data_IF_981234565103
#
_entry.id   IF_981234565103
#
_cell.length_a   1.000
_cell.length_b   1.000
_cell.length_c   1.000
_cell.angle_alpha   90.00
_cell.angle_beta   90.00
_cell.angle_gamma   90.00
#
_symmetry.space_group_name_H-M   'P 1'
#
loop_
_entity.id
_entity.type
_entity.pdbx_description
1 polymer ?
2 branched ?
3 water ?
#
# COMPACT_ATOMS: atom_id res chain seq x y z
N UNK A 38 23.35 -18.43 -5.12
CA UNK A 38 22.30 -17.70 -4.42
C UNK A 38 22.84 -16.47 -3.74
N UNK A 39 23.76 -15.78 -4.41
CA UNK A 39 24.50 -14.68 -3.81
C UNK A 39 23.75 -13.36 -3.87
N UNK A 40 22.79 -13.20 -4.78
CA UNK A 40 22.03 -11.95 -4.92
C UNK A 40 20.59 -12.34 -5.20
N UNK A 41 19.64 -11.47 -4.79
CA UNK A 41 18.24 -11.81 -5.03
C UNK A 41 17.96 -11.69 -6.52
N UNK A 42 17.22 -12.66 -7.06
CA UNK A 42 17.00 -12.77 -8.48
C UNK A 42 15.53 -12.58 -8.82
N UNK A 43 15.25 -11.71 -9.78
CA UNK A 43 13.92 -11.62 -10.32
C UNK A 43 13.57 -12.92 -11.03
N UNK A 44 12.28 -13.10 -11.32
CA UNK A 44 11.84 -14.37 -11.88
C UNK A 44 12.38 -14.62 -13.28
N UNK A 45 12.82 -13.59 -13.99
CA UNK A 45 13.46 -13.75 -15.30
C UNK A 45 14.95 -14.05 -15.18
N UNK A 46 15.46 -14.21 -13.97
CA UNK A 46 16.86 -14.52 -13.75
C UNK A 46 17.76 -13.32 -13.62
N UNK A 47 17.24 -12.12 -13.86
CA UNK A 47 18.02 -10.91 -13.67
C UNK A 47 18.19 -10.59 -12.19
N UNK A 48 19.26 -9.89 -11.87
CA UNK A 48 19.56 -9.55 -10.50
C UNK A 48 18.74 -8.33 -10.10
N UNK A 49 18.19 -8.37 -8.88
CA UNK A 49 17.52 -7.23 -8.28
C UNK A 49 18.52 -6.55 -7.36
N UNK A 50 18.78 -5.26 -7.61
CA UNK A 50 19.72 -4.52 -6.78
C UNK A 50 18.90 -3.49 -5.99
N UNK A 51 18.72 -3.69 -4.68
CA UNK A 51 17.89 -2.75 -3.92
C UNK A 51 18.62 -1.45 -3.64
N UNK A 52 17.85 -0.38 -3.48
CA UNK A 52 18.42 0.84 -2.95
C UNK A 52 18.79 0.65 -1.48
N UNK A 53 19.74 1.46 -1.00
CA UNK A 53 20.25 1.31 0.36
C UNK A 53 19.20 1.62 1.42
N UNK A 54 18.12 2.32 1.06
CA UNK A 54 17.12 2.73 2.04
C UNK A 54 15.89 1.81 2.04
N UNK A 55 15.92 0.73 1.26
CA UNK A 55 14.81 -0.21 1.25
C UNK A 55 14.76 -1.00 2.56
N UNK A 56 13.58 -1.49 2.92
CA UNK A 56 13.45 -2.41 4.06
C UNK A 56 14.23 -3.69 3.82
N UNK A 57 14.41 -4.43 4.90
CA UNK A 57 14.98 -5.76 4.80
C UNK A 57 14.12 -6.64 3.91
N UNK A 58 14.76 -7.61 3.26
CA UNK A 58 14.05 -8.62 2.49
C UNK A 58 14.75 -9.96 2.68
N UNK A 59 13.96 -11.02 2.66
CA UNK A 59 14.44 -12.38 2.72
C UNK A 59 13.36 -13.30 2.17
N UNK A 60 13.78 -14.46 1.64
CA UNK A 60 12.82 -15.49 1.28
C UNK A 60 12.58 -16.51 2.39
N UNK A 61 13.18 -16.31 3.57
CA UNK A 61 13.13 -17.37 4.60
C UNK A 61 11.70 -17.80 4.91
N UNK A 62 10.81 -16.84 5.10
CA UNK A 62 9.38 -17.07 5.22
C UNK A 62 8.71 -16.03 4.32
N UNK A 63 7.39 -16.05 4.26
CA UNK A 63 6.68 -15.13 3.35
C UNK A 63 7.03 -13.70 3.71
N UNK A 64 7.52 -12.89 2.77
CA UNK A 64 7.81 -11.49 3.08
C UNK A 64 6.53 -10.70 3.30
N UNK A 65 6.47 -9.99 4.43
CA UNK A 65 5.23 -9.38 4.85
C UNK A 65 5.32 -7.86 4.93
N UNK A 66 4.18 -7.22 4.68
CA UNK A 66 3.94 -5.81 4.94
C UNK A 66 2.68 -5.74 5.78
N UNK A 67 2.66 -4.82 6.73
CA UNK A 67 1.49 -4.62 7.58
C UNK A 67 0.99 -3.18 7.46
N UNK A 68 -0.32 -2.99 7.59
CA UNK A 68 -0.88 -1.63 7.48
C UNK A 68 -2.14 -1.59 8.34
N UNK A 69 -2.23 -0.60 9.22
CA UNK A 69 -3.24 -0.61 10.27
C UNK A 69 -3.33 0.76 10.93
N UNK A 70 -4.51 1.02 11.52
CA UNK A 70 -4.69 2.19 12.35
C UNK A 70 -5.98 2.03 13.13
N UNK A 71 -6.07 2.77 14.23
CA UNK A 71 -7.25 2.76 15.10
C UNK A 71 -7.46 4.17 15.59
N UNK A 72 -8.59 4.77 15.21
CA UNK A 72 -8.90 6.11 15.69
C UNK A 72 -8.93 6.19 17.21
N UNK A 73 -9.32 5.10 17.89
CA UNK A 73 -9.67 5.15 19.29
C UNK A 73 -8.50 4.89 20.21
N UNK A 74 -7.39 4.35 19.71
CA UNK A 74 -6.36 3.91 20.64
C UNK A 74 -5.04 3.69 19.92
N UNK A 75 -3.96 3.79 20.70
CA UNK A 75 -2.64 3.34 20.30
C UNK A 75 -2.50 1.84 20.57
N UNK A 76 -1.51 1.25 19.92
CA UNK A 76 -1.23 -0.15 20.15
C UNK A 76 -0.72 -0.36 21.56
N UNK A 77 -1.07 -1.48 22.14
CA UNK A 77 -0.44 -1.88 23.39
C UNK A 77 0.97 -2.39 23.10
N UNK A 78 1.88 -2.31 24.07
CA UNK A 78 3.24 -2.84 23.85
C UNK A 78 3.25 -4.25 23.31
N UNK A 79 2.35 -5.10 23.80
CA UNK A 79 2.30 -6.48 23.35
C UNK A 79 1.90 -6.59 21.88
N UNK A 80 1.05 -5.67 21.41
CA UNK A 80 0.64 -5.64 20.01
C UNK A 80 1.78 -5.17 19.12
N UNK A 81 2.54 -4.16 19.57
CA UNK A 81 3.75 -3.76 18.86
C UNK A 81 4.71 -4.94 18.74
N UNK A 82 4.90 -5.69 19.84
CA UNK A 82 5.80 -6.83 19.79
C UNK A 82 5.30 -7.85 18.77
N UNK A 83 4.00 -8.11 18.75
CA UNK A 83 3.43 -9.10 17.85
C UNK A 83 3.72 -8.75 16.40
N UNK A 84 3.41 -7.51 16.02
CA UNK A 84 3.59 -7.10 14.63
C UNK A 84 5.07 -7.02 14.29
N UNK A 85 5.89 -6.48 15.21
CA UNK A 85 7.32 -6.35 14.92
C UNK A 85 7.96 -7.69 14.63
N UNK A 86 7.54 -8.75 15.31
CA UNK A 86 8.10 -10.08 15.05
C UNK A 86 7.84 -10.53 13.62
N UNK A 87 6.77 -10.06 13.00
CA UNK A 87 6.24 -10.58 11.76
C UNK A 87 6.56 -9.73 10.53
N UNK A 88 7.15 -8.55 10.71
CA UNK A 88 7.42 -7.67 9.57
C UNK A 88 8.57 -6.72 9.85
N UNK A 89 9.19 -6.29 8.74
CA UNK A 89 10.18 -5.21 8.73
C UNK A 89 9.65 -3.96 8.02
N UNK A 90 8.36 -3.92 7.65
CA UNK A 90 7.85 -2.90 6.72
C UNK A 90 6.36 -2.71 6.99
N UNK A 91 5.98 -1.53 7.47
CA UNK A 91 4.58 -1.29 7.78
C UNK A 91 4.20 0.17 7.58
N UNK A 92 2.89 0.41 7.63
CA UNK A 92 2.30 1.72 7.44
C UNK A 92 1.23 1.97 8.50
N UNK A 93 1.25 3.18 9.08
CA UNK A 93 0.21 3.63 10.01
C UNK A 93 -0.87 4.36 9.21
N UNK A 94 -2.14 3.99 9.43
CA UNK A 94 -3.27 4.50 8.67
C UNK A 94 -3.70 5.90 9.10
N UNK A 95 -4.72 6.38 8.39
CA UNK A 95 -5.00 7.81 8.25
C UNK A 95 -5.58 8.47 9.49
N UNK A 96 -6.12 7.72 10.45
CA UNK A 96 -6.74 8.30 11.63
C UNK A 96 -6.08 7.86 12.93
N UNK A 97 -4.96 7.14 12.86
CA UNK A 97 -4.46 6.41 14.00
C UNK A 97 -4.22 7.29 15.21
N UNK A 98 -4.84 6.94 16.34
CA UNK A 98 -4.61 7.68 17.57
C UNK A 98 -5.25 9.04 17.63
N UNK A 99 -6.12 9.37 16.69
CA UNK A 99 -6.64 10.73 16.67
C UNK A 99 -7.42 11.07 17.93
N UNK A 100 -8.16 10.09 18.47
CA UNK A 100 -8.91 10.37 19.70
C UNK A 100 -8.01 10.53 20.90
N UNK A 101 -7.14 9.58 21.24
CA UNK A 101 -6.31 9.78 22.44
C UNK A 101 -5.33 10.94 22.34
N UNK A 102 -4.75 11.18 21.16
CA UNK A 102 -3.67 12.15 21.01
C UNK A 102 -4.09 13.44 20.31
N UNK A 103 -5.28 13.48 19.72
CA UNK A 103 -5.81 14.69 19.13
C UNK A 103 -5.49 14.87 17.66
N UNK A 104 -4.54 14.11 17.10
CA UNK A 104 -4.15 14.31 15.72
C UNK A 104 -3.47 13.04 15.22
N UNK A 105 -3.83 12.63 14.00
CA UNK A 105 -3.39 11.34 13.49
C UNK A 105 -1.90 11.27 13.18
N UNK A 106 -1.24 12.39 12.91
CA UNK A 106 0.21 12.34 12.73
C UNK A 106 0.91 12.03 14.04
N UNK A 107 0.29 12.37 15.17
CA UNK A 107 0.84 12.01 16.47
C UNK A 107 0.69 10.51 16.75
N UNK A 108 -0.37 9.89 16.25
CA UNK A 108 -0.45 8.44 16.29
C UNK A 108 0.68 7.78 15.51
N UNK A 109 0.94 8.29 14.31
CA UNK A 109 2.05 7.79 13.51
C UNK A 109 3.38 7.99 14.23
N UNK A 110 3.59 9.18 14.80
CA UNK A 110 4.84 9.45 15.52
C UNK A 110 5.01 8.47 16.68
N UNK A 111 3.93 8.21 17.42
CA UNK A 111 4.01 7.31 18.55
C UNK A 111 4.38 5.90 18.13
N UNK A 112 3.70 5.37 17.12
CA UNK A 112 3.98 3.99 16.72
C UNK A 112 5.33 3.86 16.05
N UNK A 113 5.73 4.83 15.22
CA UNK A 113 7.05 4.71 14.62
C UNK A 113 8.12 4.57 15.68
N UNK A 114 8.00 5.37 16.75
CA UNK A 114 8.98 5.27 17.83
C UNK A 114 8.86 3.96 18.56
N UNK A 115 7.63 3.50 18.84
CA UNK A 115 7.46 2.25 19.56
C UNK A 115 8.06 1.08 18.78
N UNK A 116 7.84 1.03 17.46
CA UNK A 116 8.38 -0.06 16.66
C UNK A 116 9.90 0.03 16.58
N UNK A 117 10.43 1.23 16.44
CA UNK A 117 11.87 1.37 16.24
C UNK A 117 12.65 1.08 17.51
N UNK A 118 11.99 1.17 18.67
CA UNK A 118 12.64 0.75 19.92
C UNK A 118 12.96 -0.74 19.88
N UNK A 119 12.09 -1.54 19.24
CA UNK A 119 12.35 -2.99 19.09
C UNK A 119 13.32 -3.25 17.95
N UNK A 120 12.97 -2.79 16.76
CA UNK A 120 13.78 -3.03 15.57
C UNK A 120 14.12 -1.67 15.00
N UNK A 121 15.32 -1.16 15.26
CA UNK A 121 15.66 0.18 14.76
C UNK A 121 15.59 0.30 13.25
N UNK A 122 15.76 -0.79 12.51
CA UNK A 122 15.75 -0.75 11.05
C UNK A 122 14.38 -1.09 10.46
N UNK A 123 13.36 -1.25 11.29
CA UNK A 123 11.98 -1.33 10.78
C UNK A 123 11.70 -0.09 9.93
N UNK A 124 10.99 -0.28 8.83
CA UNK A 124 10.53 0.84 8.01
C UNK A 124 9.05 1.10 8.29
N UNK A 125 8.72 2.34 8.62
CA UNK A 125 7.38 2.72 9.01
C UNK A 125 6.95 3.89 8.12
N UNK A 126 5.83 3.73 7.39
CA UNK A 126 5.35 4.76 6.48
C UNK A 126 4.23 5.59 7.07
N UNK A 127 4.28 6.89 6.77
CA UNK A 127 3.24 7.86 7.08
C UNK A 127 2.23 7.85 5.94
N UNK A 128 0.95 7.84 6.28
CA UNK A 128 -0.12 7.81 5.27
C UNK A 128 -0.59 9.20 4.92
N UNK A 129 -0.80 9.43 3.62
CA UNK A 129 -1.57 10.63 3.27
C UNK A 129 -2.33 10.41 1.97
N UNK A 130 -3.57 10.87 1.96
CA UNK A 130 -4.42 10.71 0.79
C UNK A 130 -4.22 11.88 -0.15
N UNK A 131 -4.05 11.58 -1.42
CA UNK A 131 -3.84 12.59 -2.45
C UNK A 131 -5.15 13.23 -2.91
N UNK A 132 -6.29 12.65 -2.55
CA UNK A 132 -7.58 12.99 -3.13
C UNK A 132 -8.56 13.50 -2.08
N UNK A 133 -8.83 12.73 -1.03
CA UNK A 133 -9.80 13.08 0.00
C UNK A 133 -9.07 13.81 1.12
N UNK A 134 -9.55 15.01 1.44
CA UNK A 134 -8.96 15.84 2.49
C UNK A 134 -9.43 15.41 3.87
N UNK A 135 -9.05 14.19 4.24
CA UNK A 135 -9.45 13.66 5.55
C UNK A 135 -8.96 14.60 6.64
N UNK A 136 -9.83 15.05 7.56
CA UNK A 136 -9.42 16.09 8.52
C UNK A 136 -8.86 15.53 9.81
N UNK A 137 -8.05 14.48 9.75
CA UNK A 137 -7.62 13.74 10.92
C UNK A 137 -6.25 14.13 11.44
N UNK A 138 -5.36 14.58 10.56
CA UNK A 138 -4.12 15.20 10.97
C UNK A 138 -4.36 16.68 11.26
N UNK A 139 -3.47 17.25 12.08
CA UNK A 139 -3.51 18.70 12.27
C UNK A 139 -3.38 19.44 10.95
N UNK A 140 -2.63 18.88 10.00
CA UNK A 140 -2.39 19.53 8.71
C UNK A 140 -3.69 19.80 7.96
N UNK A 141 -4.66 18.91 8.09
CA UNK A 141 -5.92 18.99 7.37
C UNK A 141 -7.07 19.43 8.27
N UNK A 142 -6.78 19.98 9.44
CA UNK A 142 -7.83 20.28 10.41
C UNK A 142 -8.85 21.29 9.89
N UNK A 143 -8.47 22.12 8.94
CA UNK A 143 -9.39 23.12 8.41
C UNK A 143 -10.41 22.55 7.45
N UNK A 144 -10.23 21.33 6.93
CA UNK A 144 -11.07 20.80 5.88
C UNK A 144 -12.35 20.18 6.46
N UNK A 145 -13.13 21.03 7.13
CA UNK A 145 -14.42 20.65 7.67
C UNK A 145 -15.41 21.74 7.31
N UNK A 146 -16.70 21.41 7.36
CA UNK A 146 -17.72 22.40 7.04
C UNK A 146 -17.61 23.63 7.93
N UNK A 147 -17.33 23.42 9.21
CA UNK A 147 -17.35 24.50 10.19
C UNK A 147 -16.10 25.35 10.16
N UNK A 148 -15.02 24.92 9.49
CA UNK A 148 -13.78 25.68 9.48
C UNK A 148 -13.32 26.14 8.10
N UNK A 149 -13.74 25.46 7.02
CA UNK A 149 -13.08 25.68 5.72
C UNK A 149 -13.31 27.10 5.20
N UNK A 150 -14.48 27.68 5.47
CA UNK A 150 -14.72 29.04 4.99
C UNK A 150 -13.78 30.04 5.65
N UNK A 151 -13.27 29.73 6.84
CA UNK A 151 -12.32 30.60 7.52
C UNK A 151 -10.90 30.44 6.99
N UNK A 152 -10.68 29.56 6.02
CA UNK A 152 -9.34 29.32 5.45
C UNK A 152 -9.46 29.44 3.93
N UNK A 153 -9.59 30.66 3.42
CA UNK A 153 -9.82 30.81 1.98
C UNK A 153 -8.75 30.23 1.08
N UNK A 154 -7.47 30.35 1.45
CA UNK A 154 -6.41 29.78 0.60
C UNK A 154 -6.54 28.26 0.53
N UNK A 155 -6.68 27.61 1.68
CA UNK A 155 -6.87 26.16 1.68
C UNK A 155 -8.15 25.80 0.93
N UNK A 156 -9.24 26.55 1.14
CA UNK A 156 -10.48 26.25 0.44
C UNK A 156 -10.28 26.32 -1.08
N UNK A 157 -9.39 27.19 -1.54
CA UNK A 157 -9.19 27.37 -2.97
C UNK A 157 -8.48 26.19 -3.62
N UNK A 158 -7.95 25.26 -2.83
CA UNK A 158 -7.28 24.07 -3.32
C UNK A 158 -8.26 22.95 -3.64
N UNK A 159 -9.56 23.16 -3.47
CA UNK A 159 -10.54 22.09 -3.47
C UNK A 159 -11.45 22.15 -4.69
N UNK A 160 -11.99 21.01 -5.08
CA UNK A 160 -12.86 20.93 -6.25
C UNK A 160 -14.27 21.41 -5.88
N UNK A 161 -14.89 22.14 -6.81
CA UNK A 161 -16.26 22.64 -6.69
C UNK A 161 -17.20 21.80 -7.55
N UNK A 162 -18.40 21.51 -7.01
CA UNK A 162 -19.47 20.84 -7.76
C UNK A 162 -20.21 21.89 -8.56
N UNK A 163 -20.15 21.86 -9.90
CA UNK A 163 -20.90 22.86 -10.68
C UNK A 163 -22.40 22.83 -10.43
N UNK A 164 -22.96 21.67 -10.07
CA UNK A 164 -24.40 21.59 -9.85
C UNK A 164 -24.85 22.45 -8.67
N UNK A 165 -23.96 22.73 -7.71
CA UNK A 165 -24.31 23.49 -6.53
C UNK A 165 -23.55 24.81 -6.41
N UNK A 166 -22.46 24.99 -7.15
CA UNK A 166 -21.51 26.08 -6.94
C UNK A 166 -20.87 26.01 -5.55
N UNK A 167 -20.94 24.85 -4.91
CA UNK A 167 -20.40 24.63 -3.58
C UNK A 167 -19.33 23.53 -3.67
N UNK A 168 -18.61 23.35 -2.57
CA UNK A 168 -17.53 22.36 -2.58
C UNK A 168 -18.08 20.98 -2.90
N UNK A 169 -17.36 20.28 -3.78
CA UNK A 169 -17.60 18.85 -4.00
C UNK A 169 -17.19 18.09 -2.74
N UNK A 170 -17.87 16.97 -2.50
CA UNK A 170 -17.57 16.23 -1.29
C UNK A 170 -18.16 14.84 -1.35
N UNK A 171 -17.62 13.98 -0.47
CA UNK A 171 -18.18 12.70 -0.26
C UNK A 171 -18.44 12.66 1.24
N UNK A 172 -19.71 12.72 1.64
CA UNK A 172 -20.07 12.71 3.05
C UNK A 172 -19.25 13.73 3.85
N UNK A 173 -19.18 14.94 3.30
CA UNK A 173 -18.59 16.11 3.96
C UNK A 173 -17.09 16.08 4.02
N UNK A 174 -16.44 15.24 3.21
CA UNK A 174 -15.00 15.24 3.06
C UNK A 174 -14.68 15.81 1.68
N UNK A 175 -13.84 16.83 1.65
CA UNK A 175 -13.58 17.59 0.44
C UNK A 175 -12.48 16.96 -0.42
N UNK A 176 -12.37 17.47 -1.65
CA UNK A 176 -11.58 16.87 -2.71
C UNK A 176 -10.44 17.81 -3.08
N UNK A 177 -9.19 17.39 -2.84
CA UNK A 177 -8.07 18.16 -3.33
C UNK A 177 -8.08 18.21 -4.86
N UNK A 178 -7.60 19.33 -5.42
CA UNK A 178 -7.55 19.51 -6.88
C UNK A 178 -6.12 19.45 -7.37
N UNK A 179 -5.73 18.29 -7.92
CA UNK A 179 -4.34 18.13 -8.37
C UNK A 179 -3.99 19.00 -9.57
N UNK A 180 -4.97 19.53 -10.28
CA UNK A 180 -4.69 20.44 -11.38
C UNK A 180 -4.28 21.83 -10.91
N UNK A 181 -4.49 22.15 -9.63
CA UNK A 181 -4.14 23.44 -9.03
C UNK A 181 -2.67 23.39 -8.64
N UNK A 182 -1.80 24.17 -9.28
CA UNK A 182 -0.36 24.08 -8.94
C UNK A 182 -0.10 24.46 -7.51
N UNK A 183 -0.90 25.37 -6.95
CA UNK A 183 -0.70 25.76 -5.56
C UNK A 183 -1.04 24.60 -4.62
N UNK A 184 -2.05 23.81 -4.96
CA UNK A 184 -2.33 22.59 -4.19
C UNK A 184 -1.19 21.60 -4.30
N UNK A 185 -0.64 21.40 -5.50
CA UNK A 185 0.46 20.45 -5.63
C UNK A 185 1.61 20.84 -4.73
N UNK A 186 1.92 22.14 -4.65
CA UNK A 186 3.02 22.60 -3.80
C UNK A 186 2.69 22.43 -2.32
N UNK A 187 1.50 22.86 -1.90
CA UNK A 187 1.10 22.77 -0.50
C UNK A 187 1.03 21.31 -0.05
N UNK A 188 0.39 20.46 -0.83
CA UNK A 188 0.19 19.06 -0.44
C UNK A 188 1.52 18.33 -0.35
N UNK A 189 2.41 18.53 -1.31
CA UNK A 189 3.68 17.83 -1.26
C UNK A 189 4.52 18.31 -0.09
N UNK A 190 4.50 19.60 0.22
CA UNK A 190 5.19 20.08 1.42
C UNK A 190 4.54 19.50 2.67
N UNK A 191 3.21 19.43 2.71
CA UNK A 191 2.51 18.92 3.89
C UNK A 191 2.87 17.47 4.15
N UNK A 192 2.87 16.63 3.11
CA UNK A 192 3.21 15.22 3.34
C UNK A 192 4.65 15.10 3.83
N UNK A 193 5.57 15.84 3.21
CA UNK A 193 6.95 15.84 3.71
C UNK A 193 7.03 16.28 5.16
N UNK A 194 6.25 17.29 5.53
CA UNK A 194 6.20 17.69 6.93
C UNK A 194 5.74 16.54 7.82
N UNK A 195 4.70 15.82 7.39
CA UNK A 195 4.19 14.73 8.19
C UNK A 195 5.20 13.62 8.35
N UNK A 196 5.91 13.28 7.28
CA UNK A 196 7.00 12.31 7.37
C UNK A 196 8.06 12.79 8.37
N UNK A 197 8.45 14.06 8.30
CA UNK A 197 9.51 14.57 9.18
C UNK A 197 9.04 14.62 10.62
N UNK A 198 7.84 15.16 10.87
CA UNK A 198 7.34 15.28 12.24
C UNK A 198 7.11 13.90 12.88
N UNK A 199 6.69 12.93 12.09
CA UNK A 199 6.37 11.62 12.64
C UNK A 199 7.58 10.71 12.76
N UNK A 200 8.73 11.09 12.19
CA UNK A 200 9.87 10.19 12.21
C UNK A 200 9.72 8.98 11.32
N UNK A 201 8.78 9.02 10.39
CA UNK A 201 8.59 7.88 9.50
C UNK A 201 9.62 7.84 8.38
N UNK A 202 9.70 6.69 7.73
CA UNK A 202 10.71 6.40 6.73
C UNK A 202 10.24 6.66 5.31
N UNK A 203 9.08 7.28 5.16
CA UNK A 203 8.54 7.59 3.85
C UNK A 203 7.03 7.72 3.96
N UNK A 204 6.38 7.70 2.82
CA UNK A 204 4.96 7.96 2.74
C UNK A 204 4.23 6.93 1.90
N UNK A 205 3.05 6.55 2.35
CA UNK A 205 2.07 5.79 1.58
C UNK A 205 1.06 6.78 1.03
N UNK A 206 0.99 6.90 -0.29
CA UNK A 206 0.05 7.81 -0.95
C UNK A 206 -1.13 7.04 -1.49
N UNK A 207 -2.30 7.33 -0.95
CA UNK A 207 -3.55 6.73 -1.40
C UNK A 207 -4.16 7.57 -2.51
N UNK A 208 -4.63 6.89 -3.53
CA UNK A 208 -5.34 7.39 -4.70
C UNK A 208 -4.40 8.01 -5.71
N UNK A 209 -4.62 7.65 -6.97
CA UNK A 209 -3.88 8.21 -8.08
C UNK A 209 -4.77 8.95 -9.06
N UNK A 210 -6.12 8.94 -8.88
CA UNK A 210 -7.06 9.31 -9.94
C UNK A 210 -7.29 10.79 -10.13
N UNK A 211 -6.98 11.63 -9.15
CA UNK A 211 -7.27 13.05 -9.23
C UNK A 211 -8.69 13.40 -9.64
N UNK A 212 -9.66 12.55 -9.28
CA UNK A 212 -11.06 12.79 -9.64
C UNK A 212 -11.23 13.12 -11.12
N UNK A 213 -10.53 12.38 -11.98
CA UNK A 213 -10.58 12.71 -13.40
C UNK A 213 -12.00 12.65 -13.95
N UNK A 214 -12.87 11.81 -13.36
CA UNK A 214 -14.24 11.68 -13.86
C UNK A 214 -15.04 12.96 -13.66
N UNK A 215 -14.62 13.84 -12.78
CA UNK A 215 -15.25 15.14 -12.58
C UNK A 215 -14.73 16.20 -13.56
N UNK A 216 -13.72 15.89 -14.37
CA UNK A 216 -13.17 16.80 -15.38
C UNK A 216 -12.58 15.84 -16.43
N UNK A 217 -13.44 15.08 -17.09
CA UNK A 217 -12.95 13.98 -17.93
C UNK A 217 -12.19 14.47 -19.15
N UNK A 218 -12.52 15.65 -19.66
CA UNK A 218 -11.82 16.22 -20.80
C UNK A 218 -10.39 16.61 -20.45
N UNK A 219 -10.05 16.61 -19.16
CA UNK A 219 -8.70 16.91 -18.72
C UNK A 219 -8.00 15.69 -18.14
N UNK A 220 -8.45 14.47 -18.51
CA UNK A 220 -7.91 13.25 -17.90
C UNK A 220 -6.40 13.14 -18.06
N UNK A 221 -5.88 13.41 -19.26
CA UNK A 221 -4.44 13.35 -19.46
C UNK A 221 -3.72 14.39 -18.59
N UNK A 222 -4.27 15.60 -18.51
CA UNK A 222 -3.67 16.62 -17.66
C UNK A 222 -3.62 16.17 -16.21
N UNK A 223 -4.69 15.50 -15.74
CA UNK A 223 -4.72 15.00 -14.37
C UNK A 223 -3.59 13.99 -14.16
N UNK A 224 -3.41 13.06 -15.10
CA UNK A 224 -2.35 12.06 -14.98
C UNK A 224 -0.98 12.73 -14.87
N UNK A 225 -0.71 13.72 -15.72
CA UNK A 225 0.56 14.43 -15.68
C UNK A 225 0.72 15.20 -14.37
N UNK A 226 -0.37 15.83 -13.89
CA UNK A 226 -0.30 16.60 -12.66
C UNK A 226 -0.02 15.71 -11.46
N UNK A 227 -0.62 14.53 -11.44
CA UNK A 227 -0.29 13.56 -10.38
C UNK A 227 1.19 13.21 -10.38
N UNK A 228 1.75 13.01 -11.57
CA UNK A 228 3.18 12.80 -11.65
C UNK A 228 3.97 13.95 -11.06
N UNK A 229 3.60 15.18 -11.43
CA UNK A 229 4.29 16.36 -10.91
C UNK A 229 4.20 16.44 -9.40
N UNK A 230 3.02 16.16 -8.83
CA UNK A 230 2.86 16.25 -7.38
C UNK A 230 3.71 15.20 -6.67
N UNK A 231 3.74 13.98 -7.21
CA UNK A 231 4.59 12.93 -6.62
C UNK A 231 6.05 13.29 -6.73
N UNK A 232 6.47 13.87 -7.85
CA UNK A 232 7.88 14.24 -7.99
C UNK A 232 8.27 15.32 -7.00
N UNK A 233 7.38 16.29 -6.75
CA UNK A 233 7.65 17.28 -5.73
C UNK A 233 7.84 16.62 -4.37
N UNK A 234 6.95 15.69 -4.04
CA UNK A 234 7.03 15.04 -2.73
C UNK A 234 8.33 14.24 -2.59
N UNK A 235 8.70 13.50 -3.64
CA UNK A 235 9.93 12.71 -3.56
C UNK A 235 11.13 13.60 -3.25
N UNK A 236 11.22 14.76 -3.90
CA UNK A 236 12.33 15.66 -3.60
C UNK A 236 12.26 16.23 -2.19
N UNK A 237 11.06 16.65 -1.76
CA UNK A 237 10.93 17.37 -0.51
C UNK A 237 11.18 16.49 0.71
N UNK A 238 10.96 15.18 0.60
CA UNK A 238 11.26 14.30 1.73
C UNK A 238 12.76 14.17 1.97
N UNK A 239 13.58 14.49 0.97
CA UNK A 239 15.01 14.33 1.10
C UNK A 239 15.47 12.89 0.94
N UNK A 240 16.75 12.67 1.20
CA UNK A 240 17.31 11.35 0.95
C UNK A 240 16.74 10.24 1.83
N UNK A 241 16.77 9.02 1.28
CA UNK A 241 16.59 7.82 2.06
C UNK A 241 15.16 7.63 2.56
N UNK A 242 14.20 8.18 1.84
CA UNK A 242 12.78 8.03 2.18
C UNK A 242 12.04 7.29 1.07
N UNK A 243 11.11 6.42 1.49
CA UNK A 243 10.37 5.54 0.59
C UNK A 243 9.07 6.23 0.17
N UNK A 244 8.78 6.23 -1.12
CA UNK A 244 7.50 6.73 -1.64
C UNK A 244 6.74 5.54 -2.21
N UNK A 245 5.64 5.18 -1.57
CA UNK A 245 4.79 4.07 -2.01
C UNK A 245 3.47 4.62 -2.53
N UNK A 246 3.15 4.30 -3.78
CA UNK A 246 1.91 4.72 -4.38
C UNK A 246 0.92 3.57 -4.48
N UNK A 247 -0.28 3.80 -3.94
CA UNK A 247 -1.29 2.76 -4.00
C UNK A 247 -1.82 2.62 -5.42
N UNK A 248 -1.89 1.37 -5.88
CA UNK A 248 -2.37 1.05 -7.24
C UNK A 248 -1.60 1.79 -8.33
N UNK A 249 -0.30 2.00 -8.13
CA UNK A 249 0.50 2.70 -9.12
C UNK A 249 0.91 1.82 -10.29
N UNK A 250 0.43 0.58 -10.32
CA UNK A 250 0.57 -0.24 -11.52
C UNK A 250 -0.41 0.15 -12.61
N UNK A 251 -1.45 0.91 -12.29
CA UNK A 251 -2.48 1.24 -13.25
C UNK A 251 -2.04 2.33 -14.21
N UNK A 252 -2.62 2.31 -15.41
CA UNK A 252 -2.25 3.28 -16.45
C UNK A 252 -2.41 4.72 -15.96
N UNK A 253 -3.44 4.99 -15.15
CA UNK A 253 -3.68 6.37 -14.70
C UNK A 253 -2.52 6.89 -13.88
N UNK A 254 -1.68 6.00 -13.36
CA UNK A 254 -0.55 6.35 -12.53
C UNK A 254 0.78 6.40 -13.27
N UNK A 255 0.77 6.35 -14.59
CA UNK A 255 2.00 6.20 -15.36
C UNK A 255 2.99 7.34 -15.16
N UNK A 256 2.52 8.58 -14.98
CA UNK A 256 3.45 9.67 -14.78
C UNK A 256 3.98 9.74 -13.36
N UNK A 257 3.27 9.15 -12.41
CA UNK A 257 3.74 9.08 -11.04
C UNK A 257 4.68 7.90 -10.79
N UNK A 258 4.47 6.79 -11.48
CA UNK A 258 5.26 5.59 -11.25
C UNK A 258 6.77 5.81 -11.25
N UNK A 259 7.36 6.59 -12.15
CA UNK A 259 8.83 6.67 -12.16
C UNK A 259 9.43 7.15 -10.85
N UNK A 260 8.76 8.05 -10.12
CA UNK A 260 9.36 8.57 -8.90
C UNK A 260 9.02 7.71 -7.68
N UNK A 261 8.16 6.71 -7.82
CA UNK A 261 7.80 5.85 -6.72
C UNK A 261 8.91 4.82 -6.49
N UNK A 262 9.11 4.49 -5.22
CA UNK A 262 9.96 3.35 -4.86
C UNK A 262 9.17 2.06 -4.75
N UNK A 263 7.85 2.15 -4.59
CA UNK A 263 7.03 0.97 -4.31
C UNK A 263 5.62 1.25 -4.79
N UNK A 264 4.87 0.17 -5.04
CA UNK A 264 3.49 0.25 -5.50
C UNK A 264 2.70 -0.89 -4.89
N UNK A 265 1.48 -0.62 -4.50
CA UNK A 265 0.60 -1.61 -3.91
C UNK A 265 -0.48 -2.07 -4.86
N UNK A 266 -0.67 -3.39 -4.95
CA UNK A 266 -1.86 -3.99 -5.56
C UNK A 266 -2.88 -4.13 -4.45
N UNK A 267 -3.86 -3.24 -4.40
CA UNK A 267 -4.80 -3.20 -3.30
C UNK A 267 -5.92 -4.25 -3.39
N UNK A 268 -6.22 -4.73 -4.59
CA UNK A 268 -7.28 -5.73 -4.76
C UNK A 268 -8.57 -5.27 -4.10
N UNK A 269 -8.99 -4.04 -4.44
CA UNK A 269 -10.09 -3.36 -3.77
C UNK A 269 -11.48 -3.79 -4.25
N UNK A 270 -11.58 -4.71 -5.21
CA UNK A 270 -12.89 -5.24 -5.57
C UNK A 270 -12.72 -6.62 -6.18
N UNK A 271 -13.87 -7.27 -6.42
CA UNK A 271 -13.85 -8.63 -6.94
C UNK A 271 -13.21 -8.70 -8.33
N UNK A 272 -13.43 -7.68 -9.14
CA UNK A 272 -12.90 -7.69 -10.50
C UNK A 272 -11.38 -7.76 -10.49
N UNK A 273 -10.74 -7.07 -9.54
CA UNK A 273 -9.28 -7.07 -9.47
C UNK A 273 -8.72 -8.38 -8.92
N UNK A 274 -9.60 -9.31 -8.53
CA UNK A 274 -9.22 -10.64 -8.08
C UNK A 274 -9.60 -11.72 -9.09
N UNK A 275 -10.03 -11.32 -10.28
CA UNK A 275 -10.39 -12.28 -11.32
C UNK A 275 -9.13 -12.99 -11.83
N UNK A 276 -9.33 -14.14 -12.48
CA UNK A 276 -8.17 -14.86 -13.03
C UNK A 276 -7.36 -13.97 -13.97
N UNK A 277 -8.03 -13.10 -14.73
CA UNK A 277 -7.32 -12.26 -15.67
C UNK A 277 -6.55 -11.17 -14.93
N UNK A 278 -7.14 -10.62 -13.89
CA UNK A 278 -6.44 -9.58 -13.14
C UNK A 278 -5.24 -10.14 -12.39
N UNK A 279 -5.36 -11.36 -11.86
CA UNK A 279 -4.22 -11.98 -11.18
C UNK A 279 -3.08 -12.24 -12.14
N UNK A 280 -3.37 -12.73 -13.35
CA UNK A 280 -2.33 -12.86 -14.35
C UNK A 280 -1.68 -11.51 -14.64
N UNK A 281 -2.48 -10.46 -14.71
CA UNK A 281 -1.94 -9.12 -14.91
C UNK A 281 -1.09 -8.70 -13.71
N UNK A 282 -1.54 -9.02 -12.49
CA UNK A 282 -0.72 -8.71 -11.31
C UNK A 282 0.66 -9.33 -11.46
N UNK A 283 0.71 -10.59 -11.89
CA UNK A 283 2.00 -11.27 -11.97
C UNK A 283 2.89 -10.59 -13.01
N UNK A 284 2.32 -10.20 -14.16
CA UNK A 284 3.10 -9.46 -15.14
C UNK A 284 3.62 -8.15 -14.55
N UNK A 285 2.71 -7.43 -13.86
CA UNK A 285 3.08 -6.13 -13.30
C UNK A 285 4.15 -6.27 -12.22
N UNK A 286 4.08 -7.33 -11.42
CA UNK A 286 5.08 -7.55 -10.38
C UNK A 286 6.46 -7.74 -10.97
N UNK A 287 6.55 -8.48 -12.08
CA UNK A 287 7.81 -8.62 -12.77
C UNK A 287 8.30 -7.28 -13.30
N UNK A 288 7.40 -6.50 -13.92
CA UNK A 288 7.81 -5.20 -14.46
C UNK A 288 8.28 -4.28 -13.35
N UNK A 289 7.59 -4.29 -12.21
CA UNK A 289 8.00 -3.45 -11.10
C UNK A 289 9.38 -3.87 -10.60
N UNK A 290 9.60 -5.18 -10.46
CA UNK A 290 10.91 -5.67 -10.01
C UNK A 290 12.01 -5.31 -11.01
N UNK A 291 11.72 -5.46 -12.29
CA UNK A 291 12.71 -5.12 -13.31
C UNK A 291 13.06 -3.64 -13.25
N UNK A 292 12.16 -2.80 -12.75
CA UNK A 292 12.44 -1.38 -12.56
C UNK A 292 13.16 -1.09 -11.26
N UNK A 293 13.51 -2.12 -10.49
CA UNK A 293 14.17 -1.90 -9.22
C UNK A 293 13.30 -1.42 -8.09
N UNK A 294 11.97 -1.50 -8.25
CA UNK A 294 11.01 -0.99 -7.27
C UNK A 294 10.40 -2.15 -6.51
N UNK A 295 9.72 -1.83 -5.41
CA UNK A 295 9.07 -2.83 -4.57
C UNK A 295 7.59 -2.92 -4.90
N UNK A 296 6.99 -4.08 -4.67
CA UNK A 296 5.55 -4.18 -4.74
C UNK A 296 4.98 -4.75 -3.45
N UNK A 297 3.77 -4.33 -3.11
CA UNK A 297 3.00 -4.91 -2.02
C UNK A 297 1.80 -5.57 -2.68
N UNK A 298 1.61 -6.84 -2.42
CA UNK A 298 0.46 -7.59 -2.90
C UNK A 298 -0.46 -7.73 -1.70
N UNK A 299 -1.51 -6.92 -1.68
CA UNK A 299 -2.40 -6.82 -0.52
C UNK A 299 -3.73 -7.49 -0.81
N UNK A 300 -4.20 -8.26 0.15
CA UNK A 300 -5.51 -8.90 0.04
C UNK A 300 -6.34 -8.49 1.21
N UNK A 301 -7.57 -8.08 0.91
CA UNK A 301 -8.62 -7.93 1.88
C UNK A 301 -9.72 -8.91 1.56
N UNK A 302 -9.93 -9.85 2.47
CA UNK A 302 -10.93 -10.88 2.27
C UNK A 302 -12.33 -10.29 2.20
N UNK A 303 -12.50 -9.02 2.58
CA UNK A 303 -13.78 -8.35 2.37
C UNK A 303 -14.23 -8.38 0.92
N UNK A 304 -13.30 -8.58 -0.03
CA UNK A 304 -13.62 -8.71 -1.44
C UNK A 304 -13.70 -10.17 -1.91
N UNK A 305 -13.63 -11.13 -0.99
CA UNK A 305 -13.79 -12.53 -1.34
C UNK A 305 -15.25 -12.84 -1.62
N UNK A 306 -15.54 -13.76 -2.56
CA UNK A 306 -16.94 -14.05 -2.89
C UNK A 306 -17.77 -14.50 -1.69
N UNK A 307 -17.16 -15.16 -0.71
CA UNK A 307 -17.88 -15.74 0.42
C UNK A 307 -18.41 -14.69 1.40
N UNK A 320 -18.10 -14.59 9.38
CA UNK A 320 -17.14 -14.14 10.38
C UNK A 320 -15.73 -14.03 9.79
N UNK A 321 -15.20 -12.80 9.80
CA UNK A 321 -14.05 -12.45 8.98
C UNK A 321 -12.76 -13.16 9.37
N UNK A 322 -12.41 -13.27 10.65
CA UNK A 322 -11.19 -14.02 10.99
C UNK A 322 -11.23 -15.47 10.55
N UNK A 323 -12.37 -16.14 10.71
CA UNK A 323 -12.47 -17.54 10.31
C UNK A 323 -12.33 -17.66 8.80
N UNK A 324 -13.06 -16.84 8.04
CA UNK A 324 -12.97 -16.84 6.59
C UNK A 324 -11.54 -16.52 6.13
N UNK A 325 -10.95 -15.47 6.68
CA UNK A 325 -9.59 -15.11 6.26
C UNK A 325 -8.61 -16.23 6.58
N UNK A 326 -8.74 -16.84 7.75
CA UNK A 326 -7.82 -17.93 8.08
C UNK A 326 -7.98 -19.10 7.12
N UNK A 327 -9.23 -19.41 6.72
CA UNK A 327 -9.46 -20.51 5.78
C UNK A 327 -8.91 -20.18 4.40
N UNK A 328 -9.02 -18.92 3.98
CA UNK A 328 -8.64 -18.51 2.63
C UNK A 328 -7.18 -18.11 2.53
N UNK A 329 -6.42 -18.15 3.62
CA UNK A 329 -5.04 -17.68 3.57
C UNK A 329 -4.21 -18.48 2.57
N UNK A 330 -4.38 -19.80 2.52
CA UNK A 330 -3.58 -20.60 1.61
C UNK A 330 -3.79 -20.18 0.17
N UNK A 331 -5.05 -19.95 -0.23
CA UNK A 331 -5.34 -19.51 -1.59
C UNK A 331 -4.70 -18.16 -1.88
N UNK A 332 -4.89 -17.17 -1.01
CA UNK A 332 -4.38 -15.83 -1.33
C UNK A 332 -2.87 -15.76 -1.26
N UNK A 333 -2.26 -16.50 -0.32
CA UNK A 333 -0.81 -16.60 -0.29
C UNK A 333 -0.29 -17.23 -1.57
N UNK A 334 -0.93 -18.31 -2.02
CA UNK A 334 -0.53 -18.94 -3.26
C UNK A 334 -0.56 -17.95 -4.42
N UNK A 335 -1.60 -17.12 -4.47
CA UNK A 335 -1.70 -16.12 -5.54
C UNK A 335 -0.51 -15.17 -5.51
N UNK A 336 -0.09 -14.75 -4.32
CA UNK A 336 1.09 -13.90 -4.20
C UNK A 336 2.35 -14.64 -4.63
N UNK A 337 2.54 -15.88 -4.14
CA UNK A 337 3.79 -16.58 -4.37
C UNK A 337 4.03 -16.90 -5.85
N UNK A 338 2.97 -17.15 -6.60
CA UNK A 338 3.14 -17.37 -8.05
C UNK A 338 3.92 -16.21 -8.67
N UNK A 339 3.60 -14.98 -8.27
CA UNK A 339 4.21 -13.82 -8.87
C UNK A 339 5.30 -13.15 -8.08
N UNK A 340 5.62 -13.66 -6.89
CA UNK A 340 6.49 -12.93 -5.97
C UNK A 340 7.86 -12.66 -6.58
N UNK A 341 8.42 -11.52 -6.21
CA UNK A 341 9.73 -11.05 -6.65
C UNK A 341 10.55 -10.56 -5.48
N UNK A 342 11.86 -10.42 -5.66
CA UNK A 342 12.66 -9.78 -4.61
C UNK A 342 12.05 -8.44 -4.24
N UNK A 343 12.07 -8.13 -2.94
CA UNK A 343 11.58 -6.85 -2.44
C UNK A 343 10.12 -6.63 -2.80
N UNK A 344 9.36 -7.73 -2.85
CA UNK A 344 7.91 -7.70 -2.85
C UNK A 344 7.42 -8.26 -1.53
N UNK A 345 6.23 -7.85 -1.12
CA UNK A 345 5.71 -8.12 0.22
C UNK A 345 4.23 -8.43 0.12
N UNK A 346 3.75 -9.33 0.99
CA UNK A 346 2.34 -9.69 1.07
C UNK A 346 1.72 -9.00 2.28
N UNK A 347 0.47 -8.56 2.11
CA UNK A 347 -0.30 -8.00 3.21
C UNK A 347 -1.62 -8.76 3.21
N UNK A 348 -2.06 -9.16 4.40
CA UNK A 348 -3.24 -10.00 4.50
C UNK A 348 -4.14 -9.59 5.66
N UNK A 349 -5.44 -9.58 5.36
CA UNK A 349 -6.44 -9.27 6.36
C UNK A 349 -7.78 -9.05 5.70
N UNK A 350 -8.62 -8.25 6.36
CA UNK A 350 -9.95 -7.93 5.87
C UNK A 350 -10.25 -6.43 6.01
N UNK A 351 -9.23 -5.60 5.90
CA UNK A 351 -9.41 -4.16 5.96
C UNK A 351 -8.15 -3.48 6.42
N UNK A 352 -8.33 -2.28 6.93
CA UNK A 352 -7.25 -1.32 7.20
C UNK A 352 -7.21 -0.88 8.65
N UNK A 353 -8.09 -1.39 9.49
CA UNK A 353 -8.04 -1.05 10.90
C UNK A 353 -7.11 -2.01 11.64
N UNK A 354 -6.77 -1.64 12.86
CA UNK A 354 -5.92 -2.50 13.68
C UNK A 354 -6.57 -3.86 13.91
N UNK A 355 -7.89 -3.91 13.95
CA UNK A 355 -8.62 -5.15 14.19
C UNK A 355 -8.87 -5.94 12.91
N UNK A 356 -8.32 -5.53 11.76
CA UNK A 356 -8.62 -6.15 10.47
C UNK A 356 -7.63 -7.24 10.07
N UNK A 357 -6.90 -7.81 11.01
CA UNK A 357 -6.08 -8.99 10.73
C UNK A 357 -4.64 -8.89 11.19
N UNK A 358 -4.13 -7.68 11.39
CA UNK A 358 -2.73 -7.52 11.77
C UNK A 358 -2.40 -8.25 13.06
N UNK A 359 -3.38 -8.44 13.94
CA UNK A 359 -3.12 -9.03 15.25
C UNK A 359 -3.48 -10.50 15.30
N UNK A 360 -3.81 -11.10 14.16
CA UNK A 360 -4.12 -12.52 14.09
C UNK A 360 -2.94 -13.28 13.52
N UNK A 361 -2.80 -14.55 13.91
CA UNK A 361 -1.79 -15.43 13.34
C UNK A 361 -2.39 -16.19 12.15
N UNK A 362 -1.74 -16.10 10.99
CA UNK A 362 -2.05 -16.91 9.83
C UNK A 362 -0.87 -17.85 9.68
N UNK A 363 -0.97 -19.12 10.09
CA UNK A 363 0.25 -19.92 10.24
C UNK A 363 1.03 -20.13 8.96
N UNK A 364 0.35 -20.11 7.81
CA UNK A 364 1.04 -20.27 6.53
C UNK A 364 2.13 -19.22 6.35
N UNK A 365 1.92 -18.02 6.86
CA UNK A 365 2.87 -16.94 6.65
C UNK A 365 4.16 -17.11 7.42
N UNK A 366 4.23 -18.05 8.36
CA UNK A 366 5.42 -18.22 9.17
C UNK A 366 6.18 -19.47 8.78
N UNK A 367 5.71 -20.19 7.78
CA UNK A 367 6.36 -21.42 7.36
C UNK A 367 7.55 -21.14 6.45
N UNK A 368 8.54 -22.02 6.50
CA UNK A 368 9.73 -21.87 5.68
C UNK A 368 9.35 -21.90 4.19
N UNK A 369 9.90 -20.94 3.44
CA UNK A 369 9.61 -20.77 2.04
C UNK A 369 10.86 -21.00 1.20
N UNK A 370 11.90 -20.19 1.38
CA UNK A 370 13.14 -20.32 0.65
C UNK A 370 13.05 -19.67 -0.72
N UNK A 371 14.19 -19.52 -1.38
CA UNK A 371 14.21 -18.83 -2.67
C UNK A 371 13.44 -19.61 -3.72
N UNK A 372 12.82 -18.94 -4.69
CA UNK A 372 12.19 -19.66 -5.79
C UNK A 372 13.23 -20.42 -6.61
N UNK A 373 12.83 -21.59 -7.10
CA UNK A 373 13.63 -22.41 -8.01
C UNK A 373 13.47 -22.01 -9.47
N UNK A 374 12.51 -21.17 -9.76
CA UNK A 374 12.23 -20.70 -11.09
C UNK A 374 10.97 -19.88 -11.08
N UNK A 375 10.68 -19.28 -12.23
CA UNK A 375 9.42 -18.61 -12.47
C UNK A 375 8.26 -19.60 -12.41
N UNK A 376 7.05 -19.07 -12.28
CA UNK A 376 5.88 -19.92 -12.25
C UNK A 376 5.71 -20.61 -13.60
N UNK A 377 4.99 -21.72 -13.56
CA UNK A 377 4.55 -22.45 -14.74
C UNK A 377 3.05 -22.33 -14.86
N UNK A 378 2.55 -21.98 -16.04
CA UNK A 378 1.14 -22.16 -16.38
C UNK A 378 0.98 -23.59 -16.91
N UNK A 379 0.38 -24.45 -16.09
CA UNK A 379 0.51 -25.90 -16.29
C UNK A 379 0.06 -26.31 -17.68
N UNK A 380 -1.08 -25.80 -18.13
CA UNK A 380 -1.54 -26.00 -19.50
C UNK A 380 -1.68 -24.64 -20.16
N UNK A 381 -1.20 -24.47 -21.40
CA UNK A 381 -0.95 -23.11 -21.93
C UNK A 381 -2.11 -22.14 -21.84
N UNK A 382 -3.35 -22.59 -21.98
CA UNK A 382 -4.49 -21.70 -21.89
C UNK A 382 -5.34 -21.96 -20.67
N UNK A 383 -4.89 -22.83 -19.76
CA UNK A 383 -5.62 -23.11 -18.56
C UNK A 383 -5.32 -22.09 -17.46
N UNK A 384 -5.91 -22.34 -16.29
CA UNK A 384 -5.83 -21.41 -15.17
C UNK A 384 -5.21 -22.07 -13.94
N UNK A 385 -4.47 -23.15 -14.13
CA UNK A 385 -3.63 -23.74 -13.10
C UNK A 385 -2.23 -23.16 -13.22
N UNK A 386 -1.68 -22.75 -12.08
CA UNK A 386 -0.33 -22.20 -12.05
C UNK A 386 0.42 -22.84 -10.89
N UNK A 387 1.70 -23.07 -11.09
CA UNK A 387 2.54 -23.67 -10.06
C UNK A 387 3.84 -22.88 -9.95
N UNK A 388 4.48 -23.01 -8.78
CA UNK A 388 5.81 -22.47 -8.63
C UNK A 388 6.51 -23.22 -7.52
N UNK A 389 7.81 -23.45 -7.70
CA UNK A 389 8.62 -24.24 -6.78
C UNK A 389 9.58 -23.31 -6.06
N UNK A 390 9.58 -23.39 -4.72
CA UNK A 390 10.49 -22.70 -3.84
C UNK A 390 11.31 -23.78 -3.13
N UNK A 391 12.36 -23.36 -2.46
CA UNK A 391 13.24 -24.36 -1.88
C UNK A 391 12.51 -25.24 -0.88
N UNK A 392 11.55 -24.67 -0.15
CA UNK A 392 10.87 -25.36 0.93
C UNK A 392 9.37 -25.50 0.72
N UNK A 393 8.86 -25.25 -0.48
CA UNK A 393 7.43 -25.33 -0.71
C UNK A 393 7.13 -25.46 -2.20
N UNK A 394 6.05 -26.18 -2.50
CA UNK A 394 5.49 -26.26 -3.83
C UNK A 394 4.12 -25.60 -3.83
N UNK A 395 3.93 -24.64 -4.71
CA UNK A 395 2.70 -23.87 -4.77
C UNK A 395 1.88 -24.32 -5.97
N UNK A 396 0.58 -24.53 -5.75
CA UNK A 396 -0.38 -24.84 -6.81
C UNK A 396 -1.60 -23.97 -6.59
N UNK A 397 -2.11 -23.35 -7.65
CA UNK A 397 -3.33 -22.54 -7.56
C UNK A 397 -4.11 -22.66 -8.87
N UNK A 398 -5.43 -22.75 -8.73
CA UNK A 398 -6.35 -22.59 -9.85
C UNK A 398 -7.13 -21.30 -9.61
N UNK A 399 -6.82 -20.27 -10.39
CA UNK A 399 -7.43 -18.96 -10.19
C UNK A 399 -8.79 -18.86 -10.88
N UNK A 400 -9.15 -19.84 -11.71
CA UNK A 400 -10.52 -19.91 -12.23
C UNK A 400 -11.47 -20.44 -11.16
N UNK A 401 -11.08 -21.51 -10.49
CA UNK A 401 -11.96 -22.12 -9.50
C UNK A 401 -11.76 -21.57 -8.08
N UNK A 402 -10.65 -20.88 -7.83
CA UNK A 402 -10.43 -20.31 -6.52
C UNK A 402 -9.95 -21.31 -5.50
N UNK A 403 -9.17 -22.30 -5.92
CA UNK A 403 -8.60 -23.31 -5.04
C UNK A 403 -7.08 -23.29 -5.12
N UNK A 404 -6.45 -23.69 -4.03
CA UNK A 404 -5.01 -23.76 -4.00
C UNK A 404 -4.54 -24.81 -3.01
N UNK A 405 -3.26 -25.14 -3.12
CA UNK A 405 -2.59 -26.00 -2.16
C UNK A 405 -1.12 -25.66 -2.19
N UNK A 406 -0.58 -25.28 -1.03
CA UNK A 406 0.84 -25.12 -0.86
C UNK A 406 1.33 -26.34 -0.10
N UNK A 407 2.19 -27.13 -0.73
CA UNK A 407 2.80 -28.30 -0.09
C UNK A 407 4.11 -27.82 0.53
N UNK A 408 4.10 -27.69 1.85
CA UNK A 408 5.29 -27.25 2.57
C UNK A 408 6.18 -28.45 2.84
N UNK A 409 7.47 -28.28 2.55
CA UNK A 409 8.45 -29.36 2.65
C UNK A 409 9.51 -29.05 3.70
X LIG B 1 -6.90 2.50 1.44
X LIG B 1 -5.51 2.09 1.80
X LIG B 1 -8.78 4.64 1.19
X LIG B 1 -7.72 2.98 2.63
X LIG B 1 -9.01 3.53 2.16
X LIG B 1 -7.94 4.20 0.00
X LIG B 1 -6.69 3.60 0.49
X LIG B 1 -7.01 4.02 3.35
X LIG B 1 -8.66 3.22 -0.64
X LIG B 1 -9.83 4.04 3.28
X LIG B 1 -10.11 6.69 0.40
X LIG B 1 -9.12 7.05 -0.64
X LIG B 1 -11.52 6.81 -0.09
X LIG B 1 -9.83 7.39 1.67
X LIG B 1 -10.02 5.11 0.66
X LIG B 2 -12.56 4.72 2.41
X LIG B 2 -13.17 5.15 3.73
X LIG B 2 -12.18 5.09 4.81
X LIG B 2 -11.58 3.70 4.89
X LIG B 2 -10.96 3.25 3.59
X LIG B 2 -11.95 3.34 2.53
X LIG B 2 -13.59 4.67 1.36
X LIG B 2 -12.82 5.40 6.09
X LIG B 2 -10.55 2.44 6.91
X LIG B 2 -11.79 2.52 7.78
X LIG B 2 -9.28 2.65 7.67
X LIG B 2 -10.62 1.22 6.08
X LIG B 2 -10.57 3.73 5.89
X LIG B 2 -15.76 4.80 4.33
X LIG B 2 -15.89 6.19 3.81
X LIG B 2 -16.60 3.71 3.75
X LIG B 2 -15.94 5.03 5.79
X LIG B 2 -14.21 4.19 4.07
X LIG B 3 -12.47 6.66 6.57
X LIG B 3 -13.66 7.20 7.39
X LIG B 3 -13.85 6.38 8.61
X LIG B 3 -12.60 6.20 9.41
X LIG B 3 -11.42 5.67 8.58
X LIG B 3 -10.13 5.69 9.36
X LIG B 3 -14.79 7.21 6.49
X LIG B 3 -14.87 7.03 9.48
X LIG B 3 -12.23 7.48 10.00
X LIG B 3 -11.27 6.54 7.41
X LIG B 4 -16.99 5.52 9.52
X LIG B 4 -17.75 4.33 9.03
X LIG B 4 -15.85 7.06 11.66
X LIG B 4 -17.85 6.32 10.50
X LIG B 4 -17.12 7.48 11.01
X LIG B 4 -15.02 6.25 10.64
X LIG B 4 -15.76 5.06 10.23
X LIG B 4 -18.15 5.45 11.62
X LIG B 4 -17.96 8.15 12.02
X LIG B 4 -13.94 8.13 13.13
X LIG B 4 -14.46 7.56 14.43
X LIG B 4 -12.77 7.32 12.57
X LIG B 4 -13.47 9.52 13.48
X LIG B 4 -15.17 8.24 12.03
#
# INVERSE_FOLDING_TARGET
>A
MGSSHHHHHHSSGLVPRGSHMASMTGGQQMGRGSEFLGQHYLNSDGSRFVPKDFYPKFSWDTTPMYYMFGDTTRLLEPEEVEFIAERTDFLCIEKSHGRTPLGAAELGAKHEAAAFKKIKPDMKVLFYFNSAYAWPFTSYNQAFTRNKIDEHPKLKSFLIVDPKTAELAHRRNVFFFDVLNPELREWWSTTVAKGVAESGCDGAFIAQMHGFAWLRADKSEDVQKAMGEMMALLKRKMGPDKILLGNNANQDIAKDAFPVMDASMFEHYNEKLLSKESLLQDWDDMLRIAQAGKMSIFRIGVESDPRASQDQGRRGSRRDQPVLAKERAEYYLACYLIGAQPYSYFQYGWGWTLSSGSLHEFPELRKALGPPKGAYDRTTPDGWEFTREFEHASVWVNTETGNAKITWR
>B hetero
1 X6Y C5 C6 C2 C4 C3 C1 O5 O4 O1 O3 S1 O6 O7 O8 O2
2 X2Y C5 C4 C3 C2 C1 O5 C6 O3 S1 O6 O7 O8 O2 S2 O9 O10 O11 O4
3 FUC C1 C2 C3 C4 C5 C6 O2 O3 O4 O5
4 X6Y C5 C6 C2 C4 C3 C1 O5 O4 O3 S1 O6 O7 O8 O2
#
